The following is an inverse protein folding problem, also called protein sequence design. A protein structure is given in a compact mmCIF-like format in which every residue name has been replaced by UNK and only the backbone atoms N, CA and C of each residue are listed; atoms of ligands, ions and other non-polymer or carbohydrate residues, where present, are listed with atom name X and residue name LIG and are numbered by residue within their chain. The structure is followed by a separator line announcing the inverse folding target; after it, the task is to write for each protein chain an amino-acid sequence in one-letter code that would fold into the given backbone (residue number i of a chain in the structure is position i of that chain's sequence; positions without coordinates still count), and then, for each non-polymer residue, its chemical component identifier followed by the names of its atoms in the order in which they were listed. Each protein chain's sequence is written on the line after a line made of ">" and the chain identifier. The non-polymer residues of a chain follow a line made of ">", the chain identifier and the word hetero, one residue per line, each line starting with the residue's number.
data_IF_769109167247
#
_entry.id   IF_769109167247
#
_cell.length_a   1.000
_cell.length_b   1.000
_cell.length_c   1.000
_cell.angle_alpha   90.00
_cell.angle_beta   90.00
_cell.angle_gamma   90.00
#
_symmetry.space_group_name_H-M   'P 1'
#
loop_
_entity.id
_entity.type
_entity.pdbx_description
1 polymer ?
#
# COMPACT_ATOMS: atom_id res chain seq x y z
N UNK A 1 -26.13 41.43 4.69
CA UNK A 1 -26.13 40.78 3.78
C UNK A 1 -24.39 40.57 3.34
N UNK A 2 -24.46 38.79 4.42
CA UNK A 2 -22.64 38.10 4.03
C UNK A 2 -22.92 37.48 2.70
N UNK A 3 -21.95 38.22 2.38
CA UNK A 3 -21.64 37.44 1.00
C UNK A 3 -20.35 36.30 1.05
N UNK A 4 -20.79 34.73 1.36
CA UNK A 4 -19.48 33.68 1.37
C UNK A 4 -18.79 33.83 0.47
N UNK A 5 -17.75 33.30 0.38
CA UNK A 5 -16.72 33.37 -0.58
C UNK A 5 -16.52 32.09 -0.86
N UNK A 6 -16.86 31.83 -2.59
CA UNK A 6 -16.99 30.64 -3.25
C UNK A 6 -16.05 29.14 -2.48
N UNK A 7 -16.47 27.90 -2.07
CA UNK A 7 -15.70 26.98 -1.22
C UNK A 7 -14.59 26.65 -2.58
N UNK A 8 -13.76 26.13 -2.14
CA UNK A 8 -12.59 25.86 -3.28
C UNK A 8 -13.25 24.33 -3.83
N UNK A 9 -13.40 24.15 -5.42
CA UNK A 9 -13.78 23.07 -6.21
C UNK A 9 -12.32 21.99 -5.88
N UNK A 10 -13.03 20.43 -5.81
CA UNK A 10 -12.22 19.33 -5.77
C UNK A 10 -12.24 19.10 -7.00
N UNK A 11 -10.91 18.40 -6.90
CA UNK A 11 -10.80 17.78 -8.63
C UNK A 11 -10.51 16.45 -8.05
N UNK A 12 -10.91 15.53 -9.12
CA UNK A 12 -10.44 14.01 -8.77
C UNK A 12 -9.12 13.62 -9.56
N UNK A 13 -8.29 12.95 -9.07
CA UNK A 13 -6.96 13.00 -9.93
C UNK A 13 -6.85 11.23 -9.78
N UNK A 14 -6.73 10.53 -10.80
CA UNK A 14 -6.16 9.40 -10.60
C UNK A 14 -5.30 8.93 -11.61
N UNK A 15 -4.28 8.06 -11.15
CA UNK A 15 -3.74 7.50 -11.86
C UNK A 15 -3.99 6.23 -13.05
N UNK A 16 -3.70 5.98 -14.18
CA UNK A 16 -4.43 5.03 -14.77
C UNK A 16 -3.04 3.60 -14.63
N UNK A 17 -3.96 2.88 -14.42
CA UNK A 17 -2.45 0.71 -14.23
C UNK A 17 -1.63 1.65 -13.62
N UNK A 18 -0.62 2.19 -12.11
CA UNK A 18 -0.14 2.29 -11.70
C UNK A 18 0.54 1.51 -11.42
N UNK A 19 0.10 0.21 -11.49
CA UNK A 19 0.33 -1.22 -11.05
C UNK A 19 0.02 -2.57 -11.85
N UNK A 20 0.99 -3.32 -12.89
CA UNK A 20 0.36 -4.09 -13.79
C UNK A 20 -0.13 -5.07 -13.30
N UNK A 21 -1.22 -5.62 -13.18
CA UNK A 21 -1.84 -7.05 -12.78
C UNK A 21 -1.07 -7.78 -13.47
N UNK A 22 -0.54 -8.88 -12.12
CA UNK A 22 -0.01 -10.32 -12.71
C UNK A 22 0.23 -11.00 -11.24
N UNK A 23 0.38 -12.68 -11.77
CA UNK A 23 0.88 -13.45 -10.59
C UNK A 23 2.23 -13.63 -10.03
N UNK A 24 3.01 -12.51 -10.61
CA UNK A 24 4.98 -12.96 -10.38
C UNK A 24 5.07 -12.41 -9.01
N UNK A 25 4.45 -11.54 -7.81
CA UNK A 25 4.39 -11.27 -6.96
C UNK A 25 3.55 -12.23 -6.08
N UNK A 26 2.85 -12.96 -6.28
CA UNK A 26 2.20 -14.17 -5.55
C UNK A 26 2.63 -15.37 -5.35
N UNK A 27 3.83 -15.28 -6.22
CA UNK A 27 4.51 -16.45 -5.64
C UNK A 27 6.25 -16.01 -5.54
N UNK A 28 5.87 -14.49 -4.51
CA UNK A 28 6.97 -13.52 -3.81
C UNK A 28 6.33 -13.43 -2.24
N UNK A 29 6.20 -14.54 -1.51
CA UNK A 29 5.11 -13.88 -0.20
C UNK A 29 6.15 -12.85 0.23
N UNK A 30 7.18 -12.84 0.45
CA UNK A 30 7.60 -11.29 1.33
C UNK A 30 8.35 -10.15 0.34
N UNK A 31 7.56 -10.34 -0.91
CA UNK A 31 7.88 -9.12 -1.74
C UNK A 31 7.13 -7.75 -0.91
N UNK A 32 6.61 -7.48 -0.02
CA UNK A 32 6.49 -6.11 0.02
C UNK A 32 6.91 -5.66 1.12
N UNK A 33 7.85 -6.54 1.82
CA UNK A 33 9.02 -6.14 3.42
C UNK A 33 9.97 -6.51 2.95
N UNK A 34 11.41 -5.52 2.94
CA UNK A 34 12.88 -5.67 2.75
C UNK A 34 13.35 -6.83 4.38
N UNK A 35 12.90 -6.10 5.20
CA UNK A 35 12.95 -6.96 6.53
C UNK A 35 13.01 -8.35 5.80
N UNK A 36 11.92 -9.53 5.76
CA UNK A 36 11.79 -10.43 5.34
C UNK A 36 12.24 -10.95 4.18
N UNK A 37 12.16 -10.28 2.81
CA UNK A 37 13.65 -10.34 1.46
C UNK A 37 14.45 -10.91 1.36
N UNK A 38 14.95 -12.24 2.66
CA UNK A 38 15.81 -12.66 2.69
C UNK A 38 15.44 -14.39 2.68
N UNK A 39 13.78 -14.63 2.99
CA UNK A 39 13.61 -15.87 2.79
C UNK A 39 13.54 -16.38 4.33
N UNK A 40 12.60 -17.66 4.12
CA UNK A 40 12.67 -18.21 5.57
C UNK A 40 13.94 -18.68 6.12
N UNK A 41 14.67 -18.34 6.88
CA UNK A 41 15.93 -18.73 7.22
C UNK A 41 14.91 -19.54 8.82
N UNK A 42 14.32 -19.24 9.39
CA UNK A 42 13.70 -19.53 10.63
C UNK A 42 12.53 -19.28 10.36
N UNK A 43 11.47 -20.45 11.59
CA UNK A 43 10.18 -20.44 11.64
C UNK A 43 9.38 -19.21 11.95
N UNK A 44 10.13 -17.88 12.31
CA UNK A 44 9.55 -16.93 13.32
C UNK A 44 9.51 -15.86 11.57
N UNK A 45 10.37 -16.23 10.10
CA UNK A 45 9.76 -15.39 9.26
C UNK A 45 8.45 -15.65 8.89
N UNK A 46 7.67 -16.88 9.11
CA UNK A 46 6.36 -16.90 9.07
C UNK A 46 5.75 -16.04 9.30
N UNK A 47 5.84 -16.05 10.38
CA UNK A 47 4.88 -15.41 11.64
C UNK A 47 4.97 -13.95 11.40
N UNK A 48 6.06 -13.10 11.52
CA UNK A 48 6.88 -11.70 10.85
C UNK A 48 5.84 -11.71 9.01
N UNK A 49 5.82 -12.98 8.04
CA UNK A 49 5.12 -12.46 7.08
C UNK A 49 3.50 -12.09 7.54
N UNK A 50 3.25 -12.82 8.31
CA UNK A 50 1.82 -12.10 8.42
C UNK A 50 1.15 -11.30 9.45
N UNK A 51 2.53 -11.18 10.28
CA UNK A 51 2.68 -9.78 10.92
C UNK A 51 2.60 -8.41 10.28
N UNK A 52 3.52 -8.23 9.61
CA UNK A 52 3.61 -7.34 8.37
C UNK A 52 2.45 -7.01 6.86
N UNK A 53 2.15 -7.83 6.56
CA UNK A 53 0.92 -8.54 5.64
C UNK A 53 0.60 -7.24 5.73
N UNK A 54 0.21 -6.32 6.49
CA UNK A 54 -0.83 -5.31 6.84
C UNK A 54 -0.45 -3.93 7.08
N UNK A 55 1.14 -3.85 7.69
CA UNK A 55 1.36 -3.22 8.12
C UNK A 55 1.99 -2.33 6.94
N UNK A 56 1.41 -1.16 6.33
CA UNK A 56 1.72 -0.66 4.79
C UNK A 56 2.92 0.52 5.10
N UNK A 57 2.99 1.28 5.88
CA UNK A 57 4.11 1.85 6.35
C UNK A 57 5.18 1.70 6.63
N UNK A 58 5.50 -0.28 7.08
CA UNK A 58 6.66 -0.29 6.82
C UNK A 58 7.03 -0.74 5.29
N UNK A 59 6.18 -1.06 4.45
CA UNK A 59 6.51 -2.06 3.33
C UNK A 59 7.32 -0.23 2.41
N UNK A 60 6.74 0.84 2.98
CA UNK A 60 7.41 2.01 1.72
C UNK A 60 6.93 2.98 2.47
N UNK A 61 8.06 4.44 2.28
CA UNK A 61 7.54 5.45 2.82
C UNK A 61 6.91 6.77 2.15
N UNK A 62 6.03 5.79 1.03
CA UNK A 62 5.28 6.54 -0.11
C UNK A 62 3.99 6.93 0.64
N UNK A 63 3.55 7.96 1.04
CA UNK A 63 2.04 7.95 1.29
C UNK A 63 0.83 7.92 0.06
N UNK A 64 1.11 8.36 -0.53
CA UNK A 64 0.98 7.90 -1.75
C UNK A 64 0.19 6.36 -1.80
N UNK A 65 1.20 5.75 -2.14
CA UNK A 65 1.16 4.32 -2.30
C UNK A 65 0.34 3.64 -0.79
N UNK A 66 0.84 4.13 0.37
CA UNK A 66 0.08 3.93 1.54
C UNK A 66 -1.43 4.07 1.32
N UNK A 67 -1.19 5.19 1.11
CA UNK A 67 -3.37 5.92 0.80
C UNK A 67 -4.22 4.46 -0.19
N UNK A 68 -3.28 4.54 -1.19
CA UNK A 68 -3.50 3.75 -2.19
C UNK A 68 -3.74 2.40 -1.92
N UNK A 69 -3.10 1.33 -1.00
CA UNK A 69 -3.27 0.25 -0.50
C UNK A 69 -4.41 0.35 0.78
N UNK A 70 -4.67 1.16 1.63
CA UNK A 70 -5.55 1.49 2.41
C UNK A 70 -7.24 1.62 1.92
N UNK A 71 -7.15 2.54 1.14
CA UNK A 71 -8.47 2.83 -0.07
C UNK A 71 -9.01 1.26 -0.97
N UNK A 72 -7.75 1.09 -1.42
CA UNK A 72 -8.29 -0.72 -2.03
C UNK A 72 -8.39 -1.83 -0.89
N UNK A 73 -8.25 -1.48 0.20
CA UNK A 73 -9.15 -2.72 0.92
C UNK A 73 -9.96 -2.39 2.05
N UNK A 74 -10.29 -1.12 1.94
CA UNK A 74 -11.81 -0.63 2.73
C UNK A 74 -12.85 -0.70 1.66
N UNK A 75 -13.30 -1.16 0.60
CA UNK A 75 -13.70 -0.85 -0.96
C UNK A 75 -14.14 -2.06 -1.62
#
# INVERSE_FOLDING_TARGET
>A
MIIRSPEPEVKILVDRDPVKTSFEEWARPDHFSRTIAKGPDTTTWIWNLHADAHDFDSHTSDLEEISRKVFATNE
#
